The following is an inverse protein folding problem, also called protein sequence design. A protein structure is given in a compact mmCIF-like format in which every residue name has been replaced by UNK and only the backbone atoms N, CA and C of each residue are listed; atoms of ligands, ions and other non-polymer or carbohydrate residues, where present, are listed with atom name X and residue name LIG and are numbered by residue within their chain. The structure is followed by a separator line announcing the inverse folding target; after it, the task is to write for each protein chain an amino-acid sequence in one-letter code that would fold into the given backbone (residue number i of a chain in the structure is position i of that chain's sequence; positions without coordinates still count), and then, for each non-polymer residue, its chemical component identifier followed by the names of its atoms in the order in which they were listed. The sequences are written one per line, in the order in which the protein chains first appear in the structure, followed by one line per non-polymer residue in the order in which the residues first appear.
data_IF_853182665565
#
_entry.id   IF_853182665565
#
_cell.length_a   1.000
_cell.length_b   1.000
_cell.length_c   1.000
_cell.angle_alpha   90.00
_cell.angle_beta   90.00
_cell.angle_gamma   90.00
#
_symmetry.space_group_name_H-M   'P 1'
#
loop_
_entity.id
_entity.type
_entity.pdbx_description
1 polymer ?
#
# COMPACT_ATOMS: atom_id res chain seq x y z
N UNK A 1 -14.35 9.49 4.56
CA UNK A 1 -13.30 10.49 4.60
C UNK A 1 -14.49 11.95 5.41
N UNK A 2 -14.07 12.98 6.37
CA UNK A 2 -14.80 13.88 6.78
C UNK A 2 -16.02 13.01 8.11
N UNK A 3 -16.53 12.15 8.25
CA UNK A 3 -17.23 11.46 9.24
C UNK A 3 -16.63 11.25 10.60
N UNK A 4 -16.84 11.92 12.11
CA UNK A 4 -16.30 11.54 12.88
C UNK A 4 -16.22 10.23 13.46
N UNK A 5 -15.70 10.05 14.83
CA UNK A 5 -15.08 7.98 15.24
C UNK A 5 -16.70 7.82 15.26
N UNK A 6 -17.51 8.46 15.93
CA UNK A 6 -18.90 8.08 16.16
C UNK A 6 -19.96 8.09 15.26
N UNK A 7 -20.00 8.55 14.14
CA UNK A 7 -20.67 7.97 12.34
C UNK A 7 -19.98 6.98 12.34
N UNK A 8 -18.15 7.06 11.64
CA UNK A 8 -17.60 5.87 11.67
C UNK A 8 -18.30 4.70 12.26
N UNK A 9 -18.52 4.85 13.33
CA UNK A 9 -18.61 3.49 14.58
C UNK A 9 -20.11 3.01 13.98
N UNK A 10 -21.17 3.99 13.95
CA UNK A 10 -22.52 3.64 14.21
C UNK A 10 -22.84 3.60 12.64
N UNK A 11 -22.42 3.72 11.84
CA UNK A 11 -22.81 3.55 10.27
C UNK A 11 -21.59 2.92 9.40
N UNK A 12 -20.67 2.61 9.95
CA UNK A 12 -19.60 1.49 8.80
C UNK A 12 -19.12 -0.11 10.29
N UNK A 13 -18.97 0.57 11.39
CA UNK A 13 -18.07 -0.62 12.03
C UNK A 13 -19.33 -1.52 12.57
N UNK A 14 -20.53 -0.79 13.39
CA UNK A 14 -21.57 -1.68 14.09
C UNK A 14 -21.82 -2.51 12.86
N UNK A 15 -22.47 -2.52 11.29
CA UNK A 15 -22.93 -3.19 10.59
C UNK A 15 -22.37 -4.21 10.08
N UNK A 16 -20.51 -3.99 10.08
CA UNK A 16 -19.66 -5.10 9.35
C UNK A 16 -19.87 -6.09 10.92
N UNK A 17 -19.70 -5.13 12.05
CA UNK A 17 -19.49 -6.21 12.84
C UNK A 17 -20.48 -7.32 13.34
N UNK A 18 -21.43 -6.68 13.12
CA UNK A 18 -22.56 -7.30 12.87
C UNK A 18 -23.01 -8.69 11.66
N UNK A 19 -22.74 -8.49 10.53
CA UNK A 19 -22.30 -9.27 9.49
C UNK A 19 -21.06 -10.27 9.98
N UNK A 20 -20.47 -10.04 10.42
CA UNK A 20 -19.49 -10.83 10.56
C UNK A 20 -19.20 -11.68 11.84
N UNK A 21 -20.02 -11.20 12.97
CA UNK A 21 -20.23 -11.81 14.22
C UNK A 21 -21.30 -13.13 13.56
N UNK A 22 -21.71 -13.39 12.29
CA UNK A 22 -22.63 -14.45 12.12
C UNK A 22 -22.04 -15.39 11.65
N UNK A 23 -20.52 -15.22 11.45
CA UNK A 23 -19.91 -16.43 11.01
C UNK A 23 -19.43 -17.42 11.95
N UNK A 24 -19.57 -18.94 11.61
CA UNK A 24 -19.47 -19.75 12.55
C UNK A 24 -18.07 -20.12 13.13
N UNK A 25 -16.95 -19.24 12.26
CA UNK A 25 -15.69 -19.78 12.61
C UNK A 25 -15.15 -18.57 13.59
N UNK A 26 -15.79 -17.37 14.10
CA UNK A 26 -15.12 -16.64 14.90
C UNK A 26 -14.62 -17.34 16.23
N UNK A 27 -13.11 -16.72 16.38
CA UNK A 27 -13.01 -16.83 17.58
C UNK A 27 -13.75 -15.53 18.39
N UNK A 28 -13.03 -14.36 18.25
CA UNK A 28 -13.68 -12.90 18.50
C UNK A 28 -13.39 -11.84 16.95
N UNK A 29 -13.88 -10.77 17.51
CA UNK A 29 -13.90 -9.81 16.61
C UNK A 29 -13.57 -8.71 17.38
N UNK A 30 -12.76 -7.72 17.23
CA UNK A 30 -12.20 -5.96 17.22
C UNK A 30 -12.35 -5.33 16.79
N UNK A 31 -12.37 -4.16 16.91
CA UNK A 31 -12.66 -2.95 16.15
C UNK A 31 -12.00 -2.01 17.02
N UNK A 32 -11.90 -0.09 16.20
CA UNK A 32 -11.38 1.05 16.17
C UNK A 32 -12.35 1.19 15.27
N UNK A 33 -12.70 2.28 15.64
CA UNK A 33 -13.51 3.47 15.20
C UNK A 33 -12.52 4.72 15.22
N UNK A 34 -12.28 5.65 14.38
CA UNK A 34 -11.95 6.39 14.20
C UNK A 34 -11.90 7.96 13.33
N UNK A 35 -11.53 8.93 13.41
CA UNK A 35 -11.79 10.42 12.16
C UNK A 35 -11.67 9.45 10.98
N UNK A 36 -13.13 9.15 9.91
CA UNK A 36 -13.01 8.62 8.94
C UNK A 36 -12.39 7.28 8.75
N UNK A 37 -11.93 6.75 9.68
CA UNK A 37 -11.80 5.10 9.30
C UNK A 37 -11.87 4.47 10.36
N UNK A 38 -12.37 2.98 9.66
CA UNK A 38 -12.73 1.69 10.40
C UNK A 38 -11.83 0.91 10.73
N UNK A 39 -11.57 0.23 11.72
CA UNK A 39 -10.80 -0.98 11.08
C UNK A 39 -11.28 -2.12 12.23
N UNK A 40 -10.96 -3.30 11.76
CA UNK A 40 -11.83 -4.51 12.35
C UNK A 40 -10.53 -5.70 11.82
N UNK A 41 -10.46 -6.45 13.20
CA UNK A 41 -9.42 -7.65 13.61
C UNK A 41 -10.40 -8.73 14.02
N UNK A 42 -10.50 -9.47 12.93
CA UNK A 42 -11.10 -11.01 13.00
C UNK A 42 -10.27 -12.16 12.99
N UNK A 43 -10.48 -12.38 14.32
CA UNK A 43 -9.58 -13.48 14.81
C UNK A 43 -10.51 -15.45 14.52
N UNK A 44 -9.81 -15.72 13.70
CA UNK A 44 -10.73 -17.35 13.50
C UNK A 44 -10.47 -17.94 14.70
N UNK A 45 -11.00 -19.27 14.99
CA UNK A 45 -11.27 -19.98 15.92
C UNK A 45 -10.13 -21.09 15.80
N UNK A 46 -9.09 -21.43 16.65
CA UNK A 46 -7.85 -22.30 16.50
C UNK A 46 -8.25 -23.36 16.15
N UNK A 47 -9.74 -24.35 16.31
CA UNK A 47 -9.73 -25.42 15.58
C UNK A 47 -10.14 -25.40 14.40
N UNK A 48 -9.50 -24.52 13.26
CA UNK A 48 -9.67 -24.43 12.36
C UNK A 48 -8.28 -24.44 11.60
N UNK A 49 -7.79 -25.42 10.84
CA UNK A 49 -6.43 -25.39 10.18
C UNK A 49 -6.17 -24.78 8.94
N UNK A 50 -4.97 -24.87 8.74
CA UNK A 50 -4.64 -23.80 7.34
C UNK A 50 -5.19 -24.00 6.43
N UNK A 51 -5.69 -25.58 5.70
CA UNK A 51 -6.33 -25.99 4.63
C UNK A 51 -7.62 -25.48 4.64
N UNK A 52 -8.14 -25.30 5.85
CA UNK A 52 -9.78 -24.35 5.75
C UNK A 52 -9.87 -22.74 5.55
N UNK A 53 -8.56 -22.43 5.89
CA UNK A 53 -8.79 -20.98 6.20
C UNK A 53 -9.32 -20.18 4.61
N UNK A 54 -8.47 -20.90 3.25
CA UNK A 54 -8.74 -19.85 2.27
C UNK A 54 -10.42 -20.37 1.95
N UNK A 55 -11.30 -20.89 2.27
CA UNK A 55 -12.61 -20.97 2.04
C UNK A 55 -13.06 -19.82 3.36
N UNK A 56 -12.57 -19.88 4.41
CA UNK A 56 -13.12 -18.82 5.31
C UNK A 56 -12.79 -17.54 5.26
N UNK A 57 -11.64 -17.36 4.56
CA UNK A 57 -11.44 -15.77 4.13
C UNK A 57 -12.62 -15.09 3.06
N UNK A 58 -12.77 -16.36 2.00
CA UNK A 58 -13.67 -15.93 1.01
C UNK A 58 -15.29 -15.88 1.43
N UNK A 59 -15.50 -16.30 2.40
CA UNK A 59 -16.66 -16.68 3.09
C UNK A 59 -16.69 -15.16 3.82
N UNK A 60 -15.80 -14.72 4.29
CA UNK A 60 -15.42 -13.15 5.20
C UNK A 60 -15.82 -11.85 4.29
N UNK A 61 -14.70 -12.23 2.96
CA UNK A 61 -14.63 -11.31 1.65
C UNK A 61 -16.13 -10.94 1.41
N UNK A 62 -16.67 -12.10 0.95
CA UNK A 62 -17.76 -11.94 0.47
C UNK A 62 -18.86 -11.60 1.46
N UNK A 63 -19.24 -12.19 2.88
CA UNK A 63 -19.56 -10.90 4.13
C UNK A 63 -19.64 -9.57 4.04
N UNK A 64 -18.37 -8.87 3.86
CA UNK A 64 -17.78 -7.79 4.11
C UNK A 64 -18.36 -6.90 2.82
N UNK A 65 -18.08 -7.54 1.49
CA UNK A 65 -18.69 -7.07 0.20
C UNK A 65 -20.06 -6.75 0.33
N UNK A 66 -21.00 -7.83 1.14
CA UNK A 66 -22.31 -7.84 1.25
C UNK A 66 -22.84 -6.48 1.69
N UNK A 67 -21.99 -6.42 2.92
CA UNK A 67 -22.07 -5.25 4.26
C UNK A 67 -22.18 -4.26 3.33
N UNK A 68 -21.59 -3.66 3.07
CA UNK A 68 -20.80 -2.83 2.16
C UNK A 68 -21.54 -2.21 1.04
N UNK A 69 -22.61 -3.09 1.00
CA UNK A 69 -23.89 -2.52 -0.30
C UNK A 69 -24.77 -1.70 0.58
N UNK A 70 -24.64 -1.62 1.68
CA UNK A 70 -25.57 -1.02 2.88
C UNK A 70 -25.38 0.55 3.40
N UNK A 71 -23.53 0.87 2.75
CA UNK A 71 -23.06 1.97 3.47
C UNK A 71 -23.65 3.43 3.47
N UNK A 72 -23.45 4.22 3.54
CA UNK A 72 -23.96 5.49 3.11
C UNK A 72 -22.84 6.01 1.99
N UNK A 73 -23.25 6.73 1.01
CA UNK A 73 -22.44 7.64 0.24
C UNK A 73 -21.17 7.87 0.81
N UNK A 74 -20.19 7.90 -0.30
CA UNK A 74 -18.89 8.07 0.10
C UNK A 74 -18.01 7.43 1.08
N UNK A 75 -18.37 6.29 1.61
CA UNK A 75 -17.58 5.15 2.05
C UNK A 75 -16.74 4.96 1.18
N UNK A 76 -15.83 4.51 1.31
CA UNK A 76 -14.83 3.39 0.17
C UNK A 76 -14.87 2.18 0.45
N UNK A 77 -15.20 1.13 -0.40
CA UNK A 77 -15.51 -0.15 -0.39
C UNK A 77 -13.55 -0.50 0.35
N UNK A 78 -14.55 -1.79 1.86
CA UNK A 78 -13.39 -2.31 2.36
C UNK A 78 -12.29 -3.17 2.01
N UNK A 79 -11.42 -2.91 2.19
CA UNK A 79 -10.01 -3.64 2.15
C UNK A 79 -10.24 -5.00 3.25
N UNK A 80 -10.40 -6.00 3.06
CA UNK A 80 -9.88 -6.99 3.48
C UNK A 80 -8.29 -7.73 3.48
N UNK A 81 -7.91 -7.70 4.23
CA UNK A 81 -6.18 -8.11 4.09
C UNK A 81 -6.31 -9.20 5.40
N UNK A 82 -6.38 -10.56 4.49
CA UNK A 82 -6.52 -11.65 5.01
C UNK A 82 -4.80 -12.73 5.45
N UNK A 83 -3.59 -11.55 4.47
CA UNK A 83 -2.21 -11.99 4.54
C UNK A 83 -1.85 -11.57 5.72
N UNK A 84 -2.51 -11.11 6.94
CA UNK A 84 -1.98 -11.03 8.24
C UNK A 84 -2.06 -12.03 9.37
N UNK A 85 -0.52 -12.57 9.45
CA UNK A 85 -0.19 -13.67 9.69
C UNK A 85 0.48 -14.91 9.06
N UNK A 86 0.49 -14.18 7.74
CA UNK A 86 1.51 -14.78 7.47
C UNK A 86 3.22 -15.19 8.13
N UNK A 87 3.32 -16.70 8.34
CA UNK A 87 4.73 -16.77 8.93
C UNK A 87 5.74 -16.90 7.60
N UNK A 88 6.57 -16.17 7.97
CA UNK A 88 8.07 -15.79 6.91
C UNK A 88 8.36 -17.13 7.85
N UNK A 89 8.74 -18.16 6.64
CA UNK A 89 9.86 -18.74 6.92
C UNK A 89 11.43 -18.72 6.54
N UNK A 90 11.70 -17.97 6.03
CA UNK A 90 12.52 -17.24 5.62
C UNK A 90 12.74 -15.37 5.68
N UNK A 91 13.24 -14.60 6.80
CA UNK A 91 12.55 -12.82 6.43
C UNK A 91 14.03 -12.78 6.36
N UNK A 92 14.56 -11.84 5.67
CA UNK A 92 15.93 -10.56 4.90
C UNK A 92 15.42 -9.44 4.57
N UNK A 93 16.48 -8.46 4.96
CA UNK A 93 16.50 -7.05 4.52
C UNK A 93 17.22 -6.79 3.07
N UNK A 94 17.05 -5.76 2.79
CA UNK A 94 18.38 -4.85 1.44
C UNK A 94 17.69 -3.84 1.21
N UNK A 95 19.47 -3.55 1.76
CA UNK A 95 19.93 -2.23 2.03
C UNK A 95 21.05 -1.49 1.36
N UNK A 96 21.29 -0.47 1.25
CA UNK A 96 22.14 0.24 0.49
C UNK A 96 22.48 1.42 -0.11
N UNK A 97 23.59 2.03 0.66
CA UNK A 97 23.49 3.48 1.44
C UNK A 97 23.41 4.31 0.06
N UNK A 98 23.64 4.35 -1.63
CA UNK A 98 24.05 4.59 -2.92
C UNK A 98 22.69 4.47 -3.08
N UNK A 99 21.79 3.52 -2.87
CA UNK A 99 20.56 3.19 -3.08
C UNK A 99 19.58 4.09 -2.96
N UNK A 100 18.73 5.04 -3.90
CA UNK A 100 17.11 5.01 -3.41
C UNK A 100 16.04 4.04 -3.04
N UNK A 101 15.41 4.19 -2.05
CA UNK A 101 14.11 3.30 -2.26
C UNK A 101 13.53 2.26 -3.29
N UNK A 102 12.93 3.45 -4.22
CA UNK A 102 12.55 2.82 -5.51
C UNK A 102 13.20 1.68 -6.18
N UNK A 103 15.16 2.37 -6.02
CA UNK A 103 15.77 1.28 -6.97
C UNK A 103 16.25 -0.26 -5.73
N UNK A 104 16.24 -0.15 -4.33
CA UNK A 104 15.93 -1.28 -3.39
C UNK A 104 14.61 -2.30 -3.74
N UNK A 105 13.40 -1.65 -3.99
CA UNK A 105 12.45 -1.87 -4.27
C UNK A 105 12.19 -2.92 -5.59
N UNK A 106 12.72 -2.24 -6.50
CA UNK A 106 13.28 -3.13 -7.95
C UNK A 106 14.10 -4.26 -7.85
N UNK A 107 14.96 -3.96 -7.09
CA UNK A 107 15.77 -5.11 -6.65
C UNK A 107 15.27 -6.34 -6.23
N UNK A 108 14.17 -6.09 -5.03
CA UNK A 108 13.64 -6.81 -4.31
C UNK A 108 12.73 -7.76 -5.29
N UNK A 109 11.87 -6.87 -6.19
CA UNK A 109 11.17 -6.82 -7.36
C UNK A 109 11.67 -8.74 -8.39
N UNK A 110 12.87 -7.93 -8.55
CA UNK A 110 14.04 -8.97 -9.19
C UNK A 110 14.03 -10.32 -8.53
N UNK A 111 14.61 -10.28 -7.32
CA UNK A 111 14.88 -11.15 -6.17
C UNK A 111 13.26 -12.26 -6.10
N UNK A 112 12.62 -11.29 -5.71
CA UNK A 112 10.64 -12.00 -5.69
C UNK A 112 10.08 -12.95 -6.64
N UNK A 113 10.61 -12.73 -8.10
CA UNK A 113 10.15 -13.35 -9.47
C UNK A 113 11.07 -14.20 -9.59
N UNK A 114 12.61 -14.51 -9.06
CA UNK A 114 13.06 -15.63 -9.20
C UNK A 114 12.94 -16.76 -7.76
N UNK A 115 12.81 -16.39 -6.72
CA UNK A 115 12.81 -17.28 -5.63
C UNK A 115 10.97 -17.56 -5.29
N UNK A 116 10.11 -17.31 -6.37
CA UNK A 116 8.66 -17.50 -5.99
C UNK A 116 8.38 -18.61 -6.98
N UNK A 117 9.75 -18.90 -7.57
CA UNK A 117 9.66 -20.32 -8.48
C UNK A 117 10.14 -21.35 -8.12
N UNK A 118 10.62 -21.06 -6.59
CA UNK A 118 11.31 -22.25 -5.85
C UNK A 118 9.88 -23.41 -5.37
N UNK A 119 10.73 -24.62 -5.79
CA UNK A 119 9.50 -25.50 -5.11
C UNK A 119 9.16 -25.62 -3.64
N UNK A 120 8.19 -25.33 -3.26
CA UNK A 120 7.66 -25.09 -1.53
C UNK A 120 7.54 -23.76 -1.10
N UNK A 121 7.72 -23.01 -2.00
CA UNK A 121 7.77 -21.30 -1.69
C UNK A 121 5.84 -20.66 -1.98
N UNK A 122 5.45 -20.58 -1.06
CA UNK A 122 4.11 -20.05 -1.04
C UNK A 122 3.65 -18.65 -1.47
N UNK A 123 4.65 -17.87 -1.19
CA UNK A 123 4.57 -16.11 -1.17
C UNK A 123 5.62 -15.44 -1.22
N UNK A 124 6.17 -14.63 -1.61
CA UNK A 124 7.05 -13.93 -1.80
C UNK A 124 6.88 -12.21 -0.97
N UNK A 125 6.61 -12.03 -0.04
CA UNK A 125 5.94 -10.69 0.55
C UNK A 125 7.55 -9.76 0.55
N UNK A 126 6.94 -8.36 -0.19
CA UNK A 126 8.35 -7.22 -0.15
C UNK A 126 7.70 -5.87 0.59
N UNK A 127 8.25 -5.77 2.14
CA UNK A 127 7.94 -4.59 2.89
C UNK A 127 8.81 -3.45 2.91
N UNK A 128 8.08 -2.37 3.26
CA UNK A 128 9.06 -1.07 3.15
C UNK A 128 9.22 -0.71 1.72
N UNK A 129 8.69 -0.75 0.99
CA UNK A 129 7.94 -0.02 -0.61
C UNK A 129 7.52 0.87 -0.34
N UNK A 130 7.97 2.35 -0.67
CA UNK A 130 7.82 3.62 -0.47
C UNK A 130 7.20 4.53 -1.69
N UNK A 131 5.95 4.48 -1.87
CA UNK A 131 5.05 4.75 -2.88
C UNK A 131 5.56 5.68 -3.68
N UNK A 132 5.52 5.73 -4.89
CA UNK A 132 5.96 7.32 -5.45
C UNK A 132 4.63 7.94 -5.75
N UNK A 133 4.89 9.49 -5.95
CA UNK A 133 3.64 9.88 -5.59
C UNK A 133 4.11 11.08 -6.91
N UNK A 134 2.85 11.84 -7.41
CA UNK A 134 3.15 12.99 -8.41
C UNK A 134 2.42 13.97 -7.52
N UNK A 135 3.45 15.17 -7.38
CA UNK A 135 3.52 16.06 -7.01
C UNK A 135 3.01 17.32 -7.26
N UNK A 136 1.82 17.95 -7.13
CA UNK A 136 1.50 19.41 -7.71
C UNK A 136 1.48 20.25 -7.20
N UNK A 137 2.34 20.95 -7.01
CA UNK A 137 2.93 22.72 -6.34
C UNK A 137 2.13 23.63 -7.23
N UNK A 138 1.03 24.08 -6.85
CA UNK A 138 -0.05 25.22 -7.45
C UNK A 138 0.49 26.19 -6.88
N UNK A 139 0.70 27.51 -7.65
CA UNK A 139 1.05 28.88 -7.61
C UNK A 139 -0.33 29.51 -7.05
N UNK A 140 -0.84 29.80 -6.42
CA UNK A 140 -2.10 30.81 -6.29
C UNK A 140 -2.06 32.22 -6.84
N UNK A 141 -0.62 33.09 -6.58
CA UNK A 141 -0.49 34.33 -7.70
C UNK A 141 -0.66 33.67 -9.07
N UNK A 142 -0.18 32.87 -9.78
CA UNK A 142 -0.89 32.55 -11.04
C UNK A 142 -2.64 32.07 -11.38
N UNK A 143 -2.73 31.49 -10.47
CA UNK A 143 -3.56 31.20 -11.00
C UNK A 143 -5.11 32.47 -10.48
N UNK A 144 -4.78 33.18 -9.65
CA UNK A 144 -5.16 34.85 -9.37
C UNK A 144 -5.45 35.49 -10.45
N UNK A 145 -4.28 35.69 -11.22
CA UNK A 145 -4.05 35.92 -12.41
C UNK A 145 -4.80 35.55 -13.77
N UNK A 146 -4.87 34.44 -13.68
CA UNK A 146 -5.88 33.48 -14.86
C UNK A 146 -7.56 33.50 -14.33
N UNK A 147 -7.97 34.13 -13.14
CA UNK A 147 -9.10 34.32 -12.62
C UNK A 147 -9.72 32.73 -12.47
N UNK A 148 -8.57 31.69 -11.92
CA UNK A 148 -8.89 30.47 -12.02
C UNK A 148 -9.04 30.31 -10.13
N UNK A 149 -10.50 29.67 -9.55
CA UNK A 149 -10.34 29.66 -8.24
C UNK A 149 -10.48 28.30 -7.59
N UNK A 150 -9.70 28.01 -6.63
CA UNK A 150 -9.34 26.90 -6.07
C UNK A 150 -10.83 25.36 -6.05
N UNK A 151 -12.04 26.03 -5.91
CA UNK A 151 -12.97 25.05 -6.30
C UNK A 151 -13.43 24.61 -7.83
N UNK A 152 -12.90 25.41 -8.17
CA UNK A 152 -13.19 25.18 -9.65
C UNK A 152 -11.49 24.06 -9.84
N UNK A 153 -10.72 24.38 -9.67
CA UNK A 153 -9.54 23.52 -9.73
C UNK A 153 -9.55 22.30 -9.18
N UNK A 154 -10.12 21.83 -7.87
CA UNK A 154 -10.55 21.22 -7.32
C UNK A 154 -11.36 20.00 -8.14
N UNK A 155 -12.59 20.69 -8.44
CA UNK A 155 -13.70 20.37 -9.16
C UNK A 155 -13.39 19.55 -10.33
N UNK A 156 -12.77 20.09 -11.13
CA UNK A 156 -11.97 19.58 -12.59
C UNK A 156 -11.16 18.56 -11.94
N UNK A 157 -10.28 17.98 -10.97
CA UNK A 157 -9.53 17.52 -10.57
C UNK A 157 -9.97 16.16 -10.43
N UNK A 158 -10.78 16.53 -10.00
CA UNK A 158 -11.91 15.49 -9.51
C UNK A 158 -12.55 14.91 -10.50
N UNK A 159 -13.54 15.34 -11.26
CA UNK A 159 -13.94 14.59 -12.39
C UNK A 159 -12.76 13.89 -13.15
N UNK A 160 -11.95 14.13 -13.08
CA UNK A 160 -10.67 13.24 -14.02
C UNK A 160 -9.88 12.10 -13.47
N UNK A 161 -10.78 12.17 -11.98
CA UNK A 161 -10.05 11.10 -11.06
C UNK A 161 -8.61 11.11 -10.73
N UNK A 162 -8.07 12.39 -10.88
CA UNK A 162 -6.78 12.68 -10.60
C UNK A 162 -6.56 13.28 -9.59
N UNK A 163 -7.52 13.17 -7.94
CA UNK A 163 -7.62 13.33 -6.76
C UNK A 163 -9.22 12.86 -6.10
N UNK A 164 -8.79 11.40 -5.54
CA UNK A 164 -9.66 11.16 -4.87
C UNK A 164 -9.60 11.41 -3.31
N UNK A 165 -10.26 12.09 -2.79
CA UNK A 165 -10.24 12.99 -1.26
C UNK A 165 -9.00 14.40 -1.05
N UNK A 166 -8.98 15.04 -0.20
CA UNK A 166 -8.43 15.99 0.19
C UNK A 166 -6.95 16.05 0.09
N UNK A 167 -6.31 16.53 -0.83
CA UNK A 167 -4.83 16.52 -0.12
C UNK A 167 -4.33 17.45 0.73
N UNK A 168 -3.45 16.73 1.33
CA UNK A 168 -3.00 17.97 2.42
C UNK A 168 -2.62 19.20 1.89
N UNK A 169 -3.31 20.18 2.72
CA UNK A 169 -3.19 21.54 2.46
C UNK A 169 -2.10 21.85 3.22
N UNK A 170 -0.53 21.69 2.33
CA UNK A 170 0.42 22.49 3.49
C UNK A 170 0.11 23.92 3.32
N UNK A 171 -0.16 24.63 3.76
CA UNK A 171 -0.28 26.16 3.32
C UNK A 171 1.26 26.46 3.29
N UNK A 172 1.98 27.03 2.82
CA UNK A 172 2.72 27.80 2.71
C UNK A 172 2.45 29.08 1.79
N UNK A 173 2.75 30.29 2.26
CA UNK A 173 2.02 31.40 1.85
C UNK A 173 1.83 31.53 0.57
N UNK A 174 2.53 31.14 -0.62
CA UNK A 174 2.19 31.20 -2.12
C UNK A 174 1.77 29.91 -2.62
N UNK A 175 1.65 28.62 -2.52
CA UNK A 175 1.39 27.29 -3.30
C UNK A 175 1.12 26.41 -2.25
N UNK A 176 -0.20 25.74 -3.23
CA UNK A 176 -0.61 24.53 -2.75
C UNK A 176 -0.19 23.46 -2.93
N UNK A 177 0.40 22.04 -2.41
CA UNK A 177 0.49 20.77 -2.88
C UNK A 177 -0.65 19.84 -3.00
N UNK A 178 -0.82 19.43 -4.19
CA UNK A 178 -1.68 18.30 -4.20
C UNK A 178 -0.87 17.12 -4.33
N UNK A 179 -1.65 15.69 -4.06
CA UNK A 179 -0.93 14.29 -4.19
C UNK A 179 -2.56 13.45 -4.97
N UNK A 180 -2.56 13.80 -6.43
CA UNK A 180 -3.29 12.53 -7.33
C UNK A 180 -3.20 11.54 -6.56
N UNK A 181 -4.34 10.94 -6.00
CA UNK A 181 -4.41 9.29 -6.72
C UNK A 181 -4.65 8.48 -7.98
N UNK A 182 -3.40 7.94 -8.30
CA UNK A 182 -3.43 7.46 -9.69
C UNK A 182 -2.41 7.18 -9.90
N UNK A 183 -1.89 6.17 -10.87
CA UNK A 183 -0.32 5.98 -11.45
C UNK A 183 -0.70 6.58 -13.09
N UNK A 184 -0.03 7.77 -12.64
CA UNK A 184 0.32 8.06 -14.21
C UNK A 184 1.57 8.15 -14.79
N UNK A 185 1.16 7.21 -16.15
CA UNK A 185 2.88 6.98 -16.73
C UNK A 185 3.13 8.18 -17.27
N UNK A 186 2.66 9.42 -17.26
CA UNK A 186 3.61 10.35 -17.88
C UNK A 186 2.78 11.40 -17.46
N UNK A 187 3.50 12.57 -16.70
CA UNK A 187 3.36 13.58 -16.15
C UNK A 187 3.11 14.59 -17.13
N UNK A 188 3.56 15.03 -18.63
CA UNK A 188 3.13 16.02 -19.38
C UNK A 188 1.69 16.00 -20.14
N UNK A 189 1.27 14.56 -19.95
CA UNK A 189 -0.50 14.33 -20.03
C UNK A 189 -1.01 15.19 -19.50
N UNK A 190 -0.67 14.90 -17.96
CA UNK A 190 -1.36 15.57 -16.84
C UNK A 190 -1.12 17.27 -16.59
N UNK A 191 0.14 17.44 -17.60
CA UNK A 191 0.68 18.77 -17.11
C UNK A 191 -0.12 19.64 -18.17
N UNK A 192 -0.97 19.06 -19.32
CA UNK A 192 -1.27 19.02 -20.47
C UNK A 192 -2.73 19.83 -20.45
N UNK A 193 -3.34 18.86 -19.30
CA UNK A 193 -5.03 19.27 -19.19
C UNK A 193 -5.45 21.09 -19.01
N UNK A 194 -6.29 20.94 -19.23
CA UNK A 194 -7.20 22.35 -20.07
C UNK A 194 -7.66 22.27 -18.96
N UNK A 195 -7.78 23.65 -17.72
CA UNK A 195 -8.43 24.02 -16.53
C UNK A 195 -9.30 25.22 -16.84
N UNK A 196 -9.55 25.53 -18.01
CA UNK A 196 -10.48 27.02 -18.08
C UNK A 196 -11.49 26.89 -18.25
N UNK A 197 -12.18 27.42 -17.44
CA UNK A 197 -13.77 27.58 -17.21
C UNK A 197 -14.27 27.59 -18.83
N UNK A 198 -15.04 26.86 -19.23
CA UNK A 198 -15.73 27.40 -20.50
C UNK A 198 -16.38 28.70 -20.68
N UNK A 199 -15.79 29.14 -21.58
CA UNK A 199 -16.37 30.44 -22.02
C UNK A 199 -15.66 31.86 -21.99
N UNK A 200 -14.12 31.82 -21.17
CA UNK A 200 -13.51 32.78 -21.18
C UNK A 200 -11.82 32.63 -21.55
N UNK A 201 -11.89 33.06 -22.53
CA UNK A 201 -10.20 33.16 -23.61
C UNK A 201 -9.82 32.18 -24.05
N UNK A 202 -8.53 32.34 -23.64
CA UNK A 202 -7.39 31.43 -24.12
C UNK A 202 -6.89 30.38 -22.92
N UNK A 203 -6.81 28.69 -23.80
CA UNK A 203 -6.80 27.70 -23.21
C UNK A 203 -5.64 27.85 -21.91
N UNK A 204 -5.83 28.05 -20.75
CA UNK A 204 -4.74 27.68 -19.57
C UNK A 204 -4.58 26.19 -19.20
N UNK A 205 -3.58 25.52 -19.38
CA UNK A 205 -3.50 24.65 -18.91
C UNK A 205 -2.68 24.47 -17.32
N UNK A 206 -2.57 23.01 -16.93
CA UNK A 206 -2.25 22.94 -15.46
C UNK A 206 -1.08 23.42 -15.50
N UNK A 207 -0.36 23.06 -16.54
CA UNK A 207 1.19 23.64 -16.11
C UNK A 207 1.95 25.05 -16.20
N UNK A 208 0.60 25.76 -16.60
CA UNK A 208 0.54 27.29 -16.54
C UNK A 208 0.33 27.64 -15.31
N UNK A 209 -0.02 27.07 -14.18
CA UNK A 209 -0.54 27.65 -13.19
C UNK A 209 0.30 26.47 -11.86
N UNK A 210 0.85 25.53 -11.86
CA UNK A 210 1.31 24.44 -11.52
C UNK A 210 2.76 24.15 -12.06
N UNK A 211 3.62 23.72 -10.64
CA UNK A 211 4.79 22.74 -11.23
C UNK A 211 4.23 21.36 -10.92
N UNK A 212 4.30 20.32 -11.71
CA UNK A 212 4.38 18.89 -11.79
C UNK A 212 5.44 18.14 -11.22
N UNK A 213 6.34 17.58 -10.44
CA UNK A 213 7.37 16.69 -10.00
C UNK A 213 6.80 15.00 -9.60
N UNK A 214 7.68 14.07 -9.97
CA UNK A 214 7.67 12.76 -9.00
C UNK A 214 8.59 12.86 -7.57
N UNK A 215 8.03 12.22 -7.03
CA UNK A 215 8.88 12.14 -5.13
C UNK A 215 7.98 11.09 -4.80
N UNK A 216 8.88 10.69 -3.29
CA UNK A 216 8.94 9.88 -3.09
C UNK A 216 7.43 10.28 -1.45
N UNK A 217 6.34 9.36 -1.04
CA UNK A 217 5.55 9.91 -0.66
C UNK A 217 6.49 10.41 1.04
N UNK A 218 6.12 11.39 1.15
CA UNK A 218 6.94 12.04 2.63
C UNK A 218 6.39 11.42 4.04
N UNK A 219 4.87 10.87 3.63
CA UNK A 219 4.63 10.35 5.30
C UNK A 219 3.95 8.71 4.62
N UNK A 220 5.09 7.95 4.30
CA UNK A 220 5.05 6.31 4.41
C UNK A 220 4.20 5.88 5.41
N UNK A 221 3.40 4.81 5.05
CA UNK A 221 3.37 3.92 6.83
C UNK A 221 3.92 3.42 7.21
N UNK A 222 4.85 3.14 6.67
CA UNK A 222 5.83 2.06 7.14
C UNK A 222 7.09 2.23 6.77
N UNK A 223 8.30 2.87 7.57
CA UNK A 223 10.02 2.83 7.17
C UNK A 223 10.77 2.09 7.52
N UNK A 224 11.16 1.04 7.00
CA UNK A 224 12.10 -0.39 7.50
C UNK A 224 13.72 0.00 8.03
N UNK A 225 14.55 -0.03 8.87
CA UNK A 225 15.89 0.07 8.76
C UNK A 225 16.37 -0.90 9.72
N UNK A 226 17.26 -1.43 8.66
CA UNK A 226 18.42 -2.78 8.89
C UNK A 226 19.70 -2.55 9.37
N UNK A 227 20.16 -2.60 10.41
CA UNK A 227 21.87 -2.00 10.94
C UNK A 227 21.25 -0.42 11.16
N UNK A 228 20.75 0.23 11.13
CA UNK A 228 20.67 1.57 10.98
C UNK A 228 20.31 2.24 9.91
N UNK A 229 20.16 1.33 8.68
CA UNK A 229 19.92 1.95 7.14
C UNK A 229 18.97 1.83 6.73
N UNK A 230 18.02 2.30 6.17
CA UNK A 230 17.03 2.35 5.30
C UNK A 230 16.93 1.41 4.19
N UNK A 231 15.68 0.50 4.28
CA UNK A 231 16.07 -1.29 4.36
C UNK A 231 14.66 -1.10 3.57
N UNK A 232 14.55 -2.11 2.40
CA UNK A 232 13.43 -2.70 2.12
C UNK A 232 13.55 -4.33 2.89
N UNK A 233 12.47 -4.50 3.25
CA UNK A 233 12.41 -6.61 3.53
C UNK A 233 11.73 -7.14 2.52
N UNK A 234 12.09 -8.63 3.18
CA UNK A 234 11.67 -9.56 1.63
C UNK A 234 11.46 -10.47 2.78
N UNK A 235 10.01 -11.37 2.87
CA UNK A 235 9.58 -12.44 3.49
C UNK A 235 9.43 -13.17 2.77
N UNK A 236 9.51 -14.37 3.05
CA UNK A 236 9.19 -15.85 2.25
C UNK A 236 8.32 -16.85 3.35
N UNK A 237 7.03 -16.82 2.61
CA UNK A 237 6.35 -18.37 3.43
C UNK A 237 6.14 -19.29 2.66
N UNK A 238 5.99 -20.77 3.10
CA UNK A 238 6.40 -22.41 2.64
C UNK A 238 4.46 -22.55 2.61
N UNK A 239 4.88 -23.42 1.67
CA UNK A 239 3.79 -24.30 1.64
C UNK A 239 3.20 -25.16 2.31
N UNK A 240 1.93 -25.04 2.77
CA UNK A 240 1.86 -26.21 3.94
C UNK A 240 2.29 -27.14 3.99
N UNK A 241 2.97 -28.03 4.89
CA UNK A 241 3.43 -29.68 4.72
C UNK A 241 4.75 -29.90 3.78
N UNK A 242 5.31 -28.99 3.33
CA UNK A 242 7.07 -28.90 2.44
C UNK A 242 8.17 -28.93 3.75
N UNK A 243 9.03 -29.70 3.24
CA UNK A 243 9.82 -30.40 4.08
C UNK A 243 11.00 -28.22 3.98
N UNK A 244 11.00 -28.00 5.06
CA UNK A 244 11.21 -26.74 5.29
C UNK A 244 12.74 -26.10 5.28
N UNK A 245 13.39 -27.34 5.52
CA UNK A 245 15.02 -27.53 5.71
C UNK A 245 15.20 -27.21 4.17
N UNK A 246 14.54 -28.43 2.99
CA UNK A 246 14.83 -28.32 1.38
C UNK A 246 14.70 -26.97 1.18
N UNK A 247 13.66 -26.44 1.34
CA UNK A 247 13.21 -25.55 0.80
C UNK A 247 14.19 -23.80 1.41
N UNK A 248 14.75 -24.09 2.58
CA UNK A 248 15.23 -23.20 3.00
C UNK A 248 16.94 -23.37 2.33
N UNK A 249 17.44 -24.45 2.55
CA UNK A 249 18.72 -24.66 1.55
C UNK A 249 18.54 -24.23 -0.08
N UNK A 250 16.94 -24.48 -0.56
CA UNK A 250 16.83 -23.60 -2.31
C UNK A 250 17.19 -22.42 -2.47
N UNK A 251 16.18 -21.82 -0.75
CA UNK A 251 15.94 -20.34 -0.87
C UNK A 251 17.81 -19.97 -0.48
N UNK A 252 18.35 -20.30 0.68
CA UNK A 252 19.89 -19.84 0.39
C UNK A 252 20.79 -19.93 -0.82
N UNK A 253 20.67 -21.42 -1.10
CA UNK A 253 21.45 -21.49 -2.80
C UNK A 253 21.30 -20.53 -3.87
N UNK A 254 19.73 -20.09 -4.12
CA UNK A 254 19.36 -19.12 -4.92
C UNK A 254 20.01 -17.90 -4.91
N UNK A 255 19.93 -17.03 -3.60
CA UNK A 255 20.05 -16.10 -3.19
C UNK A 255 21.37 -15.85 -2.85
N UNK A 256 22.35 -16.94 -2.89
CA UNK A 256 23.91 -16.49 -2.75
C UNK A 256 24.28 -16.63 -4.47
N UNK A 257 23.74 -17.14 -5.58
CA UNK A 257 23.84 -17.19 -6.68
C UNK A 257 23.19 -15.60 -7.47
N UNK A 258 22.04 -15.36 -6.74
CA UNK A 258 21.64 -14.44 -7.53
C UNK A 258 22.59 -12.60 -6.85
N UNK A 259 23.19 -13.00 -5.84
CA UNK A 259 24.09 -12.37 -4.75
C UNK A 259 25.41 -11.82 -5.39
N UNK A 260 26.04 -13.04 -6.18
CA UNK A 260 27.16 -12.47 -7.06
C UNK A 260 26.59 -12.04 -8.12
N UNK A 261 25.41 -11.44 -8.80
CA UNK A 261 25.16 -10.43 -9.65
C UNK A 261 24.95 -9.42 -8.90
N UNK A 262 24.77 -9.30 -8.04
CA UNK A 262 23.50 -8.08 -7.19
C UNK A 262 24.86 -6.37 -7.26
N UNK A 263 24.36 -5.63 -7.96
CA UNK A 263 24.60 -4.33 -8.01
C UNK A 263 26.01 -4.11 -6.64
N UNK A 264 26.88 -3.54 -7.11
CA UNK A 264 27.79 -2.95 -6.15
C UNK A 264 27.35 -2.11 -4.75
N UNK A 265 27.70 -2.56 -3.78
CA UNK A 265 26.82 -1.84 -2.79
C UNK A 265 25.34 -1.68 -2.01
N UNK A 266 24.64 -3.35 -2.35
CA UNK A 266 23.52 -3.72 -2.49
C UNK A 266 23.80 -4.47 -0.84
N UNK A 267 23.63 -4.52 0.30
CA UNK A 267 23.87 -5.75 1.26
C UNK A 267 22.17 -6.48 1.17
N UNK A 268 22.34 -7.78 1.32
CA UNK A 268 21.27 -8.66 2.22
C UNK A 268 21.36 -8.87 3.23
N UNK A 269 20.52 -8.62 4.71
CA UNK A 269 20.93 -9.24 5.93
C UNK A 269 20.28 -10.29 5.96
N UNK A 270 20.22 -11.45 6.38
CA UNK A 270 19.16 -12.36 7.09
C UNK A 270 19.03 -12.40 8.03
N UNK A 271 17.53 -11.97 8.88
CA UNK A 271 17.39 -11.78 9.83
C UNK A 271 16.44 -13.50 10.74
N UNK A 272 16.27 -14.19 9.26
CA UNK A 272 15.50 -15.47 9.89
C UNK A 272 14.88 -16.20 9.10
N UNK A 273 15.84 -17.90 9.25
CA UNK A 273 15.44 -18.96 8.58
C UNK A 273 15.11 -19.82 9.66
N UNK A 274 13.96 -20.17 8.92
CA UNK A 274 13.50 -21.71 9.91
C UNK A 274 14.12 -22.90 9.87
N UNK A 275 14.54 -23.19 8.44
CA UNK A 275 15.02 -24.39 8.12
C UNK A 275 16.51 -24.11 8.84
N UNK A 276 17.25 -23.75 9.30
CA UNK A 276 18.51 -23.23 9.90
C UNK A 276 17.99 -23.63 11.62
N UNK A 277 16.57 -22.99 12.14
CA UNK A 277 16.78 -23.20 13.29
C UNK A 277 15.94 -24.92 13.78
N UNK A 278 15.34 -25.33 12.85
CA UNK A 278 14.39 -26.84 12.39
C UNK A 278 15.90 -27.70 12.72
N UNK A 279 16.91 -27.23 11.88
CA UNK A 279 18.28 -28.50 11.68
C UNK A 279 18.93 -28.53 12.77
N UNK A 280 19.09 -27.59 13.54
CA UNK A 280 19.51 -27.64 15.43
C UNK A 280 19.18 -28.00 16.22
N UNK A 281 17.84 -28.72 16.29
CA UNK A 281 17.09 -29.13 17.02
C UNK A 281 16.94 -30.63 16.79
#
# INVERSE_FOLDING_TARGET
PGASAQQVEEEVTLPLENALQQLPYLDNVSSISSNGLSQITVNIASRYHSNELPQIWDELRRRVGDASRQFPPGVVTPFVNDDFGDVFGFFFAISGDEFSNPELVRYAEQLRRELILIPGVAKVAIGGAISQQVNIDISLTKMAARGITLNQLSALLSRLNVVSSAGEITSGTESIRLHPTGEFENLDELADIIITPSGTGAATRLRDIATLSRGLNESPASIYHANGKKAVTMGVSFIPGVNVIDVGHALEAKLSQMSAEKPAGIQIDLFYDQAAEVGHS
#
